data_IF_758828112479
#
_entry.id   IF_758828112479
#
_cell.length_a   1.000
_cell.length_b   1.000
_cell.length_c   1.000
_cell.angle_alpha   90.00
_cell.angle_beta   90.00
_cell.angle_gamma   90.00
#
_symmetry.space_group_name_H-M   'P 1'
#
loop_
_entity.id
_entity.type
_entity.pdbx_description
1 polymer ?
#
# COMPACT_ATOMS: atom_id res chain seq x y z
N UNK A 1 -11.68 -6.50 -2.12
CA UNK A 1 -11.55 -6.49 -0.02
C UNK A 1 -12.62 -6.57 0.17
N UNK A 2 -13.21 -7.45 1.28
CA UNK A 2 -13.89 -7.73 1.72
C UNK A 2 -15.15 -7.49 2.78
N UNK A 3 -16.15 -7.06 2.10
CA UNK A 3 -17.40 -6.07 2.93
C UNK A 3 -17.52 -6.64 4.15
N UNK A 4 -16.91 -7.18 5.27
CA UNK A 4 -16.86 -7.38 6.38
C UNK A 4 -15.55 -6.04 7.08
N UNK A 5 -14.96 -5.74 6.45
CA UNK A 5 -14.26 -3.62 7.12
C UNK A 5 -14.90 -2.96 7.10
N UNK A 6 -16.18 -2.66 6.60
CA UNK A 6 -17.87 -2.12 7.00
C UNK A 6 -17.95 -2.04 8.17
N UNK A 7 -18.27 -2.95 8.96
CA UNK A 7 -18.90 -3.63 10.18
C UNK A 7 -18.00 -3.32 11.20
N UNK A 8 -16.95 -2.56 11.96
CA UNK A 8 -15.85 -2.57 12.57
C UNK A 8 -17.06 -1.35 13.92
N UNK A 9 -17.01 -1.96 14.98
CA UNK A 9 -17.70 -1.43 15.74
C UNK A 9 -16.69 -0.18 16.32
N UNK A 10 -17.65 1.48 16.76
CA UNK A 10 -16.09 2.05 17.41
C UNK A 10 -16.78 2.12 18.91
N UNK A 11 -15.61 2.09 20.01
CA UNK A 11 -15.55 1.63 20.80
C UNK A 11 -15.17 3.45 21.71
N UNK A 12 -16.14 3.69 22.18
CA UNK A 12 -15.01 5.46 23.39
C UNK A 12 -14.39 4.63 24.47
N UNK A 13 -13.07 5.47 24.18
CA UNK A 13 -12.31 4.41 25.82
C UNK A 13 -12.39 6.33 26.34
N UNK A 14 -12.66 6.30 27.76
CA UNK A 14 -12.47 7.36 28.44
C UNK A 14 -10.86 7.69 28.80
N UNK A 15 -10.08 8.82 28.59
CA UNK A 15 -8.59 9.30 28.56
C UNK A 15 -8.93 9.43 29.96
N UNK A 16 -9.68 9.00 30.92
CA UNK A 16 -9.01 9.71 32.53
C UNK A 16 -9.03 11.00 32.55
N UNK A 17 -9.38 11.83 31.68
CA UNK A 17 -8.86 13.42 31.93
C UNK A 17 -10.36 14.25 31.39
N UNK A 18 -10.48 14.92 32.46
CA UNK A 18 -11.95 15.82 31.99
C UNK A 18 -12.92 15.32 32.84
N UNK A 19 -14.06 15.42 32.70
CA UNK A 19 -15.45 15.20 32.93
C UNK A 19 -15.76 14.08 32.36
N UNK A 20 -16.60 12.76 33.22
CA UNK A 20 -16.83 11.64 32.34
C UNK A 20 -18.11 11.74 31.63
N UNK A 21 -19.17 12.93 31.84
CA UNK A 21 -19.99 13.71 30.80
C UNK A 21 -20.17 14.18 29.74
N UNK A 22 -18.66 14.94 29.54
CA UNK A 22 -17.92 15.33 28.09
C UNK A 22 -17.60 14.27 27.29
N UNK A 23 -18.04 14.32 26.00
CA UNK A 23 -17.65 13.56 24.59
C UNK A 23 -16.35 13.54 24.51
N UNK A 24 -15.65 14.65 24.75
CA UNK A 24 -14.46 15.21 24.65
C UNK A 24 -13.80 14.79 25.01
N UNK A 25 -13.73 14.09 26.38
CA UNK A 25 -13.37 13.40 27.39
C UNK A 25 -12.98 12.11 26.77
N UNK A 26 -13.69 11.36 25.58
CA UNK A 26 -13.48 9.93 25.08
C UNK A 26 -12.75 9.93 24.12
N UNK A 27 -11.67 9.11 23.84
CA UNK A 27 -10.98 8.44 22.96
C UNK A 27 -11.34 7.53 22.18
N UNK A 28 -12.26 7.12 20.65
CA UNK A 28 -12.49 6.69 19.83
C UNK A 28 -11.38 5.62 19.39
N UNK A 29 -11.40 4.36 19.67
CA UNK A 29 -10.71 3.50 18.84
C UNK A 29 -11.64 2.44 18.32
N UNK A 30 -11.25 2.21 16.55
CA UNK A 30 -11.84 1.01 16.24
C UNK A 30 -10.91 -0.23 15.99
N UNK A 31 -11.34 -1.30 16.95
CA UNK A 31 -10.80 -2.52 17.31
C UNK A 31 -11.18 -3.16 15.72
N UNK A 32 -9.96 -4.14 15.36
CA UNK A 32 -10.27 -4.65 14.40
C UNK A 32 -10.60 -6.24 15.03
N UNK A 33 -11.04 -6.99 14.11
CA UNK A 33 -11.08 -8.77 14.12
C UNK A 33 -9.58 -9.15 14.21
N UNK A 34 -9.59 -10.39 14.73
CA UNK A 34 -8.26 -10.83 14.85
C UNK A 34 -7.22 -11.45 13.95
N UNK A 35 -8.15 -11.84 12.86
CA UNK A 35 -7.39 -11.71 11.39
C UNK A 35 -7.06 -10.94 10.45
N UNK A 36 -7.79 -9.57 10.83
CA UNK A 36 -7.54 -8.69 10.43
C UNK A 36 -5.94 -7.63 10.76
N UNK A 37 -6.10 -8.28 12.17
CA UNK A 37 -4.45 -7.58 12.79
C UNK A 37 -3.60 -8.50 12.56
N UNK A 38 -4.18 -9.96 11.88
CA UNK A 38 -2.82 -10.79 11.72
C UNK A 38 -2.44 -10.10 10.33
N UNK A 39 -3.35 -10.01 9.31
CA UNK A 39 -3.02 -9.29 8.13
C UNK A 39 -2.54 -8.29 8.16
N UNK A 40 -2.56 -7.20 8.59
CA UNK A 40 -1.89 -5.94 8.75
C UNK A 40 -0.45 -6.27 9.48
N UNK A 41 -0.33 -7.22 9.98
CA UNK A 41 1.05 -7.55 10.68
C UNK A 41 1.94 -7.70 10.13
N UNK A 42 0.94 -9.10 8.67
CA UNK A 42 2.23 -9.17 7.61
C UNK A 42 2.08 -8.08 6.32
N UNK A 43 1.34 -7.32 6.10
CA UNK A 43 1.79 -6.54 5.47
C UNK A 43 2.35 -5.36 5.76
N UNK A 44 2.22 -4.63 6.87
CA UNK A 44 3.93 -3.84 7.83
C UNK A 44 5.00 -4.57 7.42
N UNK A 45 4.94 -5.99 7.68
CA UNK A 45 6.27 -6.35 7.61
C UNK A 45 6.76 -6.87 6.30
N UNK A 46 6.01 -7.21 5.41
CA UNK A 46 6.27 -6.99 4.18
C UNK A 46 6.86 -5.71 2.96
N UNK A 47 6.10 -4.33 3.67
CA UNK A 47 6.14 -2.98 3.02
C UNK A 47 7.34 -2.83 3.92
N UNK A 48 7.32 -2.76 5.07
CA UNK A 48 8.94 -2.31 5.90
C UNK A 48 9.94 -2.55 5.28
N UNK A 49 10.20 -4.03 4.79
CA UNK A 49 11.21 -4.74 4.53
C UNK A 49 11.50 -3.80 2.91
N UNK A 50 10.52 -3.48 1.51
CA UNK A 50 10.68 -2.98 0.43
C UNK A 50 10.65 -1.63 0.81
N UNK A 51 10.18 -0.49 1.91
CA UNK A 51 10.42 0.86 1.81
C UNK A 51 11.09 1.18 2.88
N UNK A 52 11.83 2.21 2.66
CA UNK A 52 12.98 3.01 3.46
C UNK A 52 11.92 4.18 3.87
N UNK A 53 12.22 3.83 5.46
CA UNK A 53 11.72 5.55 6.08
C UNK A 53 12.76 6.48 5.83
N UNK A 54 12.43 7.74 6.22
CA UNK A 54 12.77 9.22 6.41
C UNK A 54 13.79 9.03 7.73
N UNK A 55 15.15 9.38 8.18
CA UNK A 55 15.46 9.22 9.52
C UNK A 55 15.00 10.45 10.41
N UNK A 56 13.91 11.29 9.93
CA UNK A 56 13.48 12.42 10.84
C UNK A 56 11.92 11.54 11.29
N UNK A 57 11.08 10.33 10.82
CA UNK A 57 10.17 9.71 11.13
C UNK A 57 10.25 9.36 12.23
N UNK A 58 9.61 9.94 13.39
CA UNK A 58 9.81 9.11 14.80
C UNK A 58 9.09 8.53 15.23
N UNK A 59 7.54 8.92 14.54
CA UNK A 59 5.74 8.43 14.49
C UNK A 59 5.57 6.63 14.52
N UNK A 60 5.25 5.39 15.22
CA UNK A 60 5.11 4.09 14.96
C UNK A 60 6.39 3.02 14.12
N UNK A 61 7.71 4.13 14.51
CA UNK A 61 9.05 2.81 13.64
C UNK A 61 9.62 2.67 14.58
N UNK A 62 10.04 1.24 14.73
CA UNK A 62 10.32 0.14 15.63
C UNK A 62 11.77 1.27 16.44
N UNK A 63 11.92 0.97 17.14
CA UNK A 63 13.59 1.71 18.25
C UNK A 63 13.33 3.73 18.19
N UNK A 64 12.39 3.86 17.49
CA UNK A 64 12.10 5.73 17.91
C UNK A 64 11.01 5.75 18.63
N UNK A 65 11.05 6.70 19.65
CA UNK A 65 10.12 7.17 20.12
C UNK A 65 9.69 8.72 20.12
N UNK A 66 8.86 9.02 20.70
CA UNK A 66 8.39 10.83 20.76
C UNK A 66 9.71 11.13 21.93
N UNK A 67 10.24 10.92 22.59
CA UNK A 67 11.56 11.48 23.22
C UNK A 67 12.35 11.72 22.66
N UNK A 68 12.95 10.49 21.67
CA UNK A 68 13.90 10.60 20.69
C UNK A 68 13.76 11.87 19.92
N UNK A 69 12.63 12.02 18.92
CA UNK A 69 11.93 13.29 18.55
C UNK A 69 12.16 14.76 19.08
N UNK A 70 11.50 14.77 20.29
CA UNK A 70 11.77 15.97 21.39
C UNK A 70 13.26 16.49 21.47
N UNK A 71 14.09 15.61 21.76
CA UNK A 71 15.44 15.56 22.43
C UNK A 71 16.13 16.15 20.86
N UNK A 72 15.99 15.17 19.54
CA UNK A 72 16.46 16.11 18.24
C UNK A 72 16.67 17.54 18.35
N UNK A 73 15.29 17.82 18.57
CA UNK A 73 14.80 19.01 18.05
C UNK A 73 15.18 19.96 19.16
N UNK A 74 15.31 19.35 20.55
CA UNK A 74 15.59 20.38 21.67
C UNK A 74 17.45 20.65 21.56
N UNK A 75 17.85 19.43 20.69
CA UNK A 75 19.46 19.63 20.59
C UNK A 75 19.98 20.74 19.75
N UNK A 76 19.35 20.65 18.22
CA UNK A 76 19.25 21.97 17.75
C UNK A 76 19.51 23.02 17.94
N UNK A 77 18.37 23.33 19.11
CA UNK A 77 18.01 24.39 19.91
C UNK A 77 19.17 25.08 21.27
N UNK A 78 20.20 24.32 20.55
CA UNK A 78 21.59 24.79 21.98
C UNK A 78 21.62 26.55 21.89
N UNK A 79 21.11 26.85 22.26
CA UNK A 79 21.45 28.27 23.24
C UNK A 79 20.39 28.47 24.31
N UNK A 80 21.38 28.99 25.38
CA UNK A 80 20.67 29.34 26.68
C UNK A 80 19.19 29.83 26.61
N UNK A 81 18.33 29.76 27.67
CA UNK A 81 17.20 30.59 28.28
C UNK A 81 16.32 29.29 28.34
N UNK A 82 14.93 29.37 28.59
CA UNK A 82 14.48 28.83 30.25
C UNK A 82 13.24 28.27 29.80
N UNK A 83 13.08 27.77 30.99
CA UNK A 83 11.80 26.71 31.01
C UNK A 83 10.15 27.04 30.77
N UNK A 84 9.44 27.28 30.04
CA UNK A 84 8.26 27.03 29.97
C UNK A 84 7.59 26.88 28.49
N UNK A 85 7.16 25.44 28.19
CA UNK A 85 6.51 25.42 26.98
C UNK A 85 5.19 24.89 27.65
N UNK A 86 4.11 25.46 26.47
CA UNK A 86 2.61 25.13 26.85
C UNK A 86 2.35 24.76 25.47
N UNK A 87 2.06 23.22 25.31
CA UNK A 87 1.58 22.42 24.27
C UNK A 87 -0.01 22.62 24.21
N UNK A 88 -0.33 23.16 22.99
CA UNK A 88 -1.80 23.43 22.49
C UNK A 88 -1.84 22.10 21.08
N UNK A 89 -2.19 20.80 20.94
CA UNK A 89 -2.38 19.60 19.55
C UNK A 89 -1.48 19.91 19.04
N UNK A 90 -1.23 21.06 18.14
CA UNK A 90 -0.14 21.14 16.98
C UNK A 90 1.11 22.20 17.08
N UNK A 91 0.67 22.74 18.07
CA UNK A 91 1.12 24.41 17.86
C UNK A 91 2.03 24.77 19.66
N UNK A 92 3.00 24.28 19.80
CA UNK A 92 4.23 24.93 20.61
C UNK A 92 4.28 26.56 21.15
N UNK A 93 4.30 27.08 22.09
CA UNK A 93 4.30 28.40 22.73
C UNK A 93 5.26 27.96 23.57
N UNK A 94 6.50 28.97 23.24
CA UNK A 94 7.86 28.62 23.81
C UNK A 94 8.07 30.21 24.14
N UNK A 95 8.57 30.27 25.63
CA UNK A 95 8.62 31.93 26.26
C UNK A 95 9.56 32.17 27.26
N UNK A 96 10.40 32.65 27.66
CA UNK A 96 11.17 33.15 28.81
C UNK A 96 10.89 33.25 30.46
N UNK A 97 9.18 33.32 30.31
CA UNK A 97 8.50 33.47 31.39
C UNK A 97 6.99 32.75 31.68
N UNK A 98 6.56 32.54 32.47
CA UNK A 98 5.26 32.23 32.60
C UNK A 98 4.63 33.55 32.49
N UNK A 99 5.19 34.57 32.94
CA UNK A 99 4.22 36.05 32.72
C UNK A 99 4.40 36.46 31.33
N UNK A 100 5.28 36.14 30.96
CA UNK A 100 4.93 36.78 29.12
C UNK A 100 4.34 35.86 28.22
N UNK A 101 4.12 34.82 28.71
CA UNK A 101 3.07 34.10 28.04
C UNK A 101 1.62 34.60 28.53
N UNK A 102 1.74 34.67 29.49
CA UNK A 102 0.10 35.15 29.84
C UNK A 102 -0.16 36.92 29.72
N UNK A 103 0.56 37.64 29.35
CA UNK A 103 0.66 38.88 28.89
C UNK A 103 -0.02 38.53 27.22
N UNK A 104 1.33 38.14 26.52
CA UNK A 104 0.48 37.68 25.27
C UNK A 104 -0.80 37.25 24.99
N UNK A 105 -1.16 36.49 25.93
CA UNK A 105 -2.57 35.48 26.02
C UNK A 105 -3.70 37.04 26.17
N UNK A 106 -3.64 37.89 26.90
CA UNK A 106 -4.25 39.11 27.38
C UNK A 106 -4.14 40.10 26.18
N UNK A 107 -2.98 40.04 25.84
CA UNK A 107 -3.06 41.86 24.42
C UNK A 107 -2.83 41.51 23.03
N UNK A 108 -3.46 40.21 22.85
CA UNK A 108 -3.41 40.06 21.60
C UNK A 108 -4.18 39.45 20.96
N UNK A 109 -4.71 38.28 21.74
CA UNK A 109 -6.24 37.72 21.29
C UNK A 109 -7.06 38.25 20.99
N UNK A 110 -7.48 39.34 22.28
CA UNK A 110 -8.59 40.26 22.00
C UNK A 110 -8.87 41.22 20.94
N UNK A 111 -7.18 41.85 20.15
CA UNK A 111 -7.24 42.82 19.03
C UNK A 111 -7.78 41.93 17.63
N UNK A 112 -7.73 40.33 18.09
CA UNK A 112 -7.86 39.86 16.15
C UNK A 112 -9.61 39.21 16.42
N UNK A 113 -9.97 39.53 16.96
CA UNK A 113 -11.46 39.19 16.85
C UNK A 113 -12.51 40.07 16.62
N UNK A 114 -12.01 41.39 16.17
CA UNK A 114 -12.90 42.31 15.69
C UNK A 114 -12.56 43.21 14.42
N UNK A 115 -11.44 42.44 13.68
CA UNK A 115 -11.76 42.85 12.37
C UNK A 115 -11.90 42.46 11.38
N UNK A 116 -13.06 43.08 10.47
CA UNK A 116 -13.97 41.46 9.36
C UNK A 116 -12.86 41.16 7.90
N UNK A 117 -13.64 40.47 8.19
CA UNK A 117 -12.38 39.24 6.76
C UNK A 117 -12.23 40.23 5.56
N UNK A 118 -11.22 40.08 5.12
CA UNK A 118 -10.74 39.85 3.40
C UNK A 118 -9.73 39.11 2.72
N UNK A 119 -10.45 37.91 1.69
CA UNK A 119 -9.65 37.05 0.90
C UNK A 119 -9.30 37.94 -0.12
N UNK A 120 -8.65 37.26 -1.26
CA UNK A 120 -7.94 37.59 -2.56
C UNK A 120 -8.47 36.17 -3.18
N UNK A 121 -8.82 36.64 -4.78
CA UNK A 121 -9.14 35.74 -5.55
C UNK A 121 -8.89 35.04 -6.23
N UNK A 122 -9.01 34.11 -6.86
CA UNK A 122 -9.09 33.01 -7.68
C UNK A 122 -8.56 33.43 -9.53
N UNK A 123 -8.09 32.35 -10.13
CA UNK A 123 -8.02 32.55 -11.31
C UNK A 123 -6.71 32.51 -12.40
N UNK A 124 -6.15 32.18 -13.18
CA UNK A 124 -7.00 31.41 -14.69
C UNK A 124 -5.82 30.62 -15.09
N UNK A 125 -6.16 29.25 -16.34
CA UNK A 125 -5.49 28.23 -17.17
C UNK A 125 -4.57 29.34 -18.15
N UNK A 126 -3.46 28.78 -18.83
CA UNK A 126 -3.19 28.36 -20.45
C UNK A 126 -2.50 27.74 -20.43
N UNK A 127 -2.97 26.73 -21.67
CA UNK A 127 -2.54 25.66 -22.35
C UNK A 127 -2.16 25.84 -23.77
N UNK A 128 -0.93 25.48 -24.42
CA UNK A 128 -0.69 25.04 -25.74
C UNK A 128 0.54 26.46 -26.45
N UNK A 129 1.65 25.66 -27.51
CA UNK A 129 1.45 25.91 -28.61
C UNK A 129 2.83 25.01 -29.19
N UNK A 130 2.40 24.17 -30.61
CA UNK A 130 3.54 23.69 -31.22
C UNK A 130 4.58 24.37 -32.49
N UNK A 131 5.63 24.58 -32.09
CA UNK A 131 6.33 24.38 -33.41
C UNK A 131 7.14 23.04 -33.69
N UNK A 132 7.39 22.69 -34.74
CA UNK A 132 7.79 22.43 -36.19
C UNK A 132 9.09 22.10 -36.72
N UNK A 133 9.36 21.31 -37.32
CA UNK A 133 10.64 20.78 -37.92
C UNK A 133 11.30 21.62 -39.22
N UNK A 134 12.65 21.22 -39.34
CA UNK A 134 13.62 21.95 -40.00
C UNK A 134 13.72 20.84 -41.07
N UNK A 135 13.71 20.57 -42.42
CA UNK A 135 14.19 19.51 -43.19
C UNK A 135 15.65 19.65 -43.44
N UNK A 136 16.60 19.30 -43.69
CA UNK A 136 18.16 19.40 -44.13
C UNK A 136 17.97 18.57 -45.48
N UNK A 137 18.46 19.46 -46.71
CA UNK A 137 18.47 18.53 -47.77
C UNK A 137 19.67 18.49 -48.20
N UNK A 138 19.96 17.01 -48.33
CA UNK A 138 21.16 16.65 -49.39
C UNK A 138 21.47 17.42 -50.53
N UNK A 139 23.06 17.71 -50.89
CA UNK A 139 23.33 18.17 -52.51
C UNK A 139 24.87 17.64 -52.05
N UNK A 140 24.84 17.25 -53.41
CA UNK A 140 26.60 16.88 -54.32
C UNK A 140 25.90 16.91 -55.40
N UNK A 141 26.27 17.01 -56.74
CA UNK A 141 27.61 16.95 -56.76
C UNK A 141 28.13 18.22 -57.32
N UNK A 142 29.68 18.73 -57.81
CA UNK A 142 30.59 19.67 -58.61
C UNK A 142 31.69 19.51 -58.90
N UNK A 143 31.91 18.86 -60.32
CA UNK A 143 33.22 18.02 -60.30
C UNK A 143 33.54 19.29 -61.87
N UNK A 144 34.51 19.68 -62.67
CA UNK A 144 35.69 20.24 -63.60
C UNK A 144 35.47 21.89 -63.45
N UNK A 145 36.32 22.57 -63.90
CA UNK A 145 37.72 21.94 -64.80
C UNK A 145 39.15 21.84 -64.87
N UNK A 146 39.89 20.94 -65.20
CA UNK A 146 40.98 20.65 -65.85
C UNK A 146 41.72 21.61 -66.32
N UNK A 147 42.76 21.95 -66.49
CA UNK A 147 43.59 23.46 -66.90
C UNK A 147 43.65 23.43 -68.09
N UNK A 148 43.12 23.97 -69.20
CA UNK A 148 43.86 23.48 -70.86
C UNK A 148 45.25 24.00 -70.83
N UNK A 149 46.50 23.34 -70.93
CA UNK A 149 47.83 24.26 -71.27
C UNK A 149 47.41 24.47 -72.84
N UNK A 150 47.68 25.81 -73.26
CA UNK A 150 47.47 26.61 -74.54
C UNK A 150 48.94 25.81 -74.73
N UNK A 151 48.79 25.29 -75.73
CA UNK A 151 49.68 25.35 -77.33
C UNK A 151 49.40 26.31 -77.82
N UNK A 152 50.84 26.94 -78.17
CA UNK A 152 51.16 28.26 -79.42
C UNK A 152 51.49 27.47 -80.68
N UNK A 153 50.56 27.82 -81.55
CA UNK A 153 50.71 27.17 -82.82
C UNK A 153 50.44 28.90 -83.63
N UNK A 154 51.66 28.82 -84.60
CA UNK A 154 51.85 30.27 -85.84
C UNK A 154 51.30 30.19 -86.78
N UNK A 155 50.22 31.64 -87.30
CA UNK A 155 49.84 32.11 -87.85
C UNK A 155 50.77 31.62 -89.50
N UNK A 156 50.22 30.63 -90.11
CA UNK A 156 50.41 30.34 -91.82
C UNK A 156 49.67 31.30 -92.12
N UNK A 157 49.96 32.08 -93.16
CA UNK A 157 49.26 33.01 -94.37
C UNK A 157 48.80 31.71 -95.57
N UNK A 158 47.59 32.60 -96.22
CA UNK A 158 47.40 31.97 -97.33
C UNK A 158 48.27 31.56 -98.39
N UNK A 159 47.94 30.37 -99.31
CA UNK A 159 48.01 30.17 -100.60
C UNK A 159 46.88 29.32 -101.37
N UNK A 160 46.34 29.62 -102.46
CA UNK A 160 44.94 29.53 -102.63
C UNK A 160 45.42 28.05 -103.97
N UNK A 161 44.18 27.51 -103.93
CA UNK A 161 43.75 25.52 -103.95
C UNK A 161 44.27 25.29 -105.27
N UNK A 162 45.09 24.48 -105.67
CA UNK A 162 45.51 23.64 -106.69
C UNK A 162 44.73 21.72 -106.63
N UNK A 163 43.60 21.97 -107.68
CA UNK A 163 42.95 20.60 -107.41
C UNK A 163 43.79 20.20 -108.54
N UNK A 164 44.45 18.77 -107.40
CA UNK A 164 45.01 17.16 -108.45
C UNK A 164 44.11 16.20 -107.95
N UNK A 165 43.63 15.20 -108.55
CA UNK A 165 42.88 14.28 -108.93
C UNK A 165 42.91 13.22 -107.46
N UNK A 166 42.41 13.96 -106.47
CA UNK A 166 42.47 13.52 -104.82
C UNK A 166 41.57 12.20 -104.57
N UNK A 167 41.05 11.81 -105.50
CA UNK A 167 40.03 10.31 -105.73
C UNK A 167 40.64 9.25 -105.06
N UNK A 168 41.50 9.00 -105.08
CA UNK A 168 42.24 7.56 -104.80
C UNK A 168 43.03 7.74 -103.49
N UNK A 169 43.42 8.45 -103.23
CA UNK A 169 44.41 8.87 -101.96
C UNK A 169 43.22 8.68 -100.87
N UNK A 170 42.70 10.25 -100.77
CA UNK A 170 41.30 10.14 -99.97
C UNK A 170 40.36 8.75 -99.95
N UNK A 171 40.23 8.32 -100.47
CA UNK A 171 39.37 7.02 -100.91
C UNK A 171 39.92 6.23 -100.54
N UNK A 172 41.45 5.69 -100.53
CA UNK A 172 42.11 5.04 -99.67
C UNK A 172 42.22 5.19 -97.92
N UNK A 173 42.19 6.47 -97.44
CA UNK A 173 42.19 6.92 -96.13
C UNK A 173 40.67 6.66 -95.56
N UNK A 174 39.61 6.80 -96.28
CA UNK A 174 38.79 6.64 -96.24
C UNK A 174 38.32 4.82 -95.79
N UNK A 175 38.73 4.34 -96.38
CA UNK A 175 38.58 2.81 -96.34
C UNK A 175 39.71 2.61 -95.22
N UNK A 176 40.57 2.73 -94.86
CA UNK A 176 41.60 2.77 -94.12
C UNK A 176 40.60 3.25 -92.70
N UNK A 177 40.14 4.66 -92.29
CA UNK A 177 39.31 4.65 -91.39
C UNK A 177 38.07 3.62 -91.19
N UNK A 178 37.63 3.18 -92.31
CA UNK A 178 36.41 2.37 -91.99
C UNK A 178 36.99 1.00 -91.07
N UNK A 179 38.28 0.69 -91.77
CA UNK A 179 38.82 -0.59 -91.00
C UNK A 179 39.31 -0.37 -90.05
N UNK A 180 39.83 0.58 -89.24
CA UNK A 180 40.22 1.18 -88.08
C UNK A 180 38.43 1.28 -87.00
N UNK A 181 37.73 1.80 -87.83
CA UNK A 181 36.43 1.99 -86.68
C UNK A 181 35.78 0.41 -86.35
N UNK A 182 36.12 -0.48 -87.32
CA UNK A 182 35.64 -1.91 -87.01
C UNK A 182 36.46 -2.60 -86.55
N UNK A 183 38.00 -2.16 -86.42
CA UNK A 183 38.70 -3.01 -85.44
C UNK A 183 38.62 -2.11 -83.70
N UNK A 184 38.30 -1.13 -83.96
CA UNK A 184 37.81 -0.66 -82.62
C UNK A 184 36.99 -0.78 -81.93
N UNK A 185 35.52 -0.95 -82.52
CA UNK A 185 34.37 -1.55 -82.30
C UNK A 185 34.70 -3.10 -81.47
N UNK A 186 34.92 -3.59 -82.51
CA UNK A 186 35.59 -5.19 -82.23
C UNK A 186 36.41 -5.13 -81.17
N UNK A 187 37.30 -4.34 -80.67
CA UNK A 187 38.11 -4.48 -79.63
C UNK A 187 36.82 -4.25 -78.25
N UNK A 188 36.22 -3.03 -78.62
CA UNK A 188 35.17 -2.98 -77.53
C UNK A 188 34.42 -3.53 -77.45
N UNK A 189 33.84 -4.62 -78.24
CA UNK A 189 33.08 -5.61 -77.82
C UNK A 189 33.79 -6.51 -77.21
N UNK A 190 34.90 -6.73 -77.70
CA UNK A 190 35.32 -8.21 -76.85
C UNK A 190 35.65 -7.31 -75.59
N UNK A 191 36.31 -6.61 -75.11
CA UNK A 191 36.63 -6.13 -73.94
C UNK A 191 35.28 -6.24 -73.04
N UNK A 192 34.37 -5.73 -73.56
CA UNK A 192 33.14 -5.48 -72.75
C UNK A 192 32.27 -7.39 -73.08
N UNK A 193 32.52 -8.03 -73.67
CA UNK A 193 31.92 -9.41 -73.27
C UNK A 193 33.28 -10.17 -72.41
N UNK A 194 34.39 -10.27 -72.15
CA UNK A 194 35.38 -10.72 -71.21
C UNK A 194 35.48 -10.12 -69.78
N UNK A 195 34.52 -8.69 -69.84
CA UNK A 195 34.02 -7.77 -68.72
C UNK A 195 32.77 -8.69 -68.29
N UNK A 196 31.70 -8.70 -69.23
CA UNK A 196 30.64 -9.49 -68.65
C UNK A 196 30.77 -11.01 -68.34
N UNK A 197 31.72 -11.66 -68.83
CA UNK A 197 31.75 -12.99 -68.09
C UNK A 197 32.27 -13.25 -66.79
N UNK A 198 33.74 -12.04 -66.66
CA UNK A 198 34.08 -11.94 -65.08
C UNK A 198 33.24 -11.48 -64.09
N UNK A 199 32.43 -10.35 -64.45
CA UNK A 199 31.15 -10.20 -63.45
C UNK A 199 30.40 -10.87 -63.62
N UNK A 200 29.90 -12.11 -64.69
CA UNK A 200 28.74 -13.16 -64.46
C UNK A 200 29.29 -13.90 -63.20
N UNK A 201 31.11 -14.35 -63.11
CA UNK A 201 31.64 -15.78 -63.00
C UNK A 201 31.70 -14.97 -61.24
N UNK A 202 31.98 -13.54 -60.95
CA UNK A 202 32.08 -13.25 -59.45
C UNK A 202 30.80 -13.25 -59.54
N UNK A 203 29.98 -12.74 -59.75
CA UNK A 203 28.50 -12.58 -59.72
C UNK A 203 27.75 -14.22 -58.66
N UNK A 204 28.29 -15.08 -59.60
CA UNK A 204 27.83 -16.71 -59.06
C UNK A 204 28.67 -16.86 -57.92
N UNK A 205 29.93 -16.73 -57.88
CA UNK A 205 30.82 -16.54 -56.39
C UNK A 205 29.78 -15.88 -55.20
N UNK A 206 29.83 -15.01 -55.62
CA UNK A 206 28.62 -13.95 -54.25
C UNK A 206 27.47 -14.87 -53.96
N UNK A 207 26.97 -14.78 -54.80
CA UNK A 207 25.53 -15.55 -54.92
C UNK A 207 25.58 -16.97 -53.99
N UNK A 208 26.73 -17.96 -54.22
CA UNK A 208 26.70 -19.09 -53.55
C UNK A 208 27.83 -18.96 -52.22
N UNK A 209 28.03 -17.95 -51.96
CA UNK A 209 28.92 -17.35 -50.75
C UNK A 209 27.16 -17.33 -49.57
N UNK A 210 26.43 -16.46 -50.38
CA UNK A 210 25.05 -15.35 -49.76
C UNK A 210 24.63 -17.13 -49.52
N UNK A 211 23.97 -17.98 -50.09
CA UNK A 211 23.56 -19.38 -49.87
C UNK A 211 23.50 -19.38 -48.88
N UNK A 212 25.26 -20.13 -48.79
CA UNK A 212 25.83 -20.65 -47.75
C UNK A 212 25.70 -20.09 -46.18
N UNK A 213 25.86 -18.62 -45.92
CA UNK A 213 25.23 -17.70 -45.37
C UNK A 213 24.02 -18.03 -44.67
N UNK A 214 22.78 -18.32 -45.72
CA UNK A 214 21.90 -17.89 -45.33
C UNK A 214 21.06 -19.29 -44.96
N UNK A 215 21.66 -20.73 -44.89
CA UNK A 215 21.58 -21.81 -44.86
C UNK A 215 21.83 -21.94 -43.19
N UNK A 216 23.19 -21.29 -43.74
CA UNK A 216 23.91 -21.15 -41.75
C UNK A 216 22.99 -20.67 -40.79
N UNK A 217 22.40 -19.19 -41.59
CA UNK A 217 21.64 -18.51 -40.45
C UNK A 217 20.46 -19.07 -40.70
N UNK A 218 19.58 -19.92 -40.56
CA UNK A 218 18.50 -20.78 -40.59
C UNK A 218 18.68 -21.71 -39.71
N UNK A 219 19.87 -22.45 -40.25
CA UNK A 219 20.07 -23.46 -38.89
C UNK A 219 19.96 -22.95 -37.08
N UNK A 220 20.85 -21.89 -37.20
CA UNK A 220 21.58 -21.48 -36.05
C UNK A 220 20.17 -20.66 -35.28
N UNK A 221 19.02 -20.37 -36.44
CA UNK A 221 17.99 -19.61 -36.04
C UNK A 221 16.76 -20.96 -35.13
N UNK A 222 17.12 -21.90 -36.17
CA UNK A 222 16.29 -23.06 -35.53
C UNK A 222 16.91 -23.84 -34.08
N UNK A 223 18.19 -23.72 -34.01
CA UNK A 223 18.77 -24.21 -32.75
C UNK A 223 18.24 -23.24 -31.96
N UNK A 224 18.44 -22.07 -31.64
CA UNK A 224 17.98 -20.94 -31.04
C UNK A 224 16.44 -21.04 -30.95
N UNK A 225 15.60 -21.50 -31.78
CA UNK A 225 14.00 -21.85 -31.42
C UNK A 225 13.82 -23.04 -30.98
N UNK A 226 14.84 -24.00 -30.91
CA UNK A 226 14.25 -25.16 -29.93
C UNK A 226 14.98 -25.17 -28.71
N UNK A 227 16.25 -24.65 -28.53
CA UNK A 227 16.31 -24.38 -27.49
C UNK A 227 15.67 -23.60 -26.45
N UNK A 228 15.46 -22.55 -27.09
CA UNK A 228 13.77 -21.64 -26.34
C UNK A 228 12.91 -22.28 -26.00
N UNK A 229 12.21 -23.67 -26.87
CA UNK A 229 11.40 -24.32 -26.77
C UNK A 229 11.76 -25.54 -25.32
N UNK A 230 12.44 -25.95 -25.15
CA UNK A 230 13.30 -26.94 -24.20
C UNK A 230 13.61 -25.87 -22.84
N UNK A 231 13.77 -24.79 -22.89
CA UNK A 231 13.72 -23.89 -21.61
C UNK A 231 12.64 -23.21 -21.45
N UNK A 232 11.62 -23.01 -21.98
CA UNK A 232 9.77 -22.62 -21.75
C UNK A 232 9.35 -24.07 -21.26
N UNK A 233 9.37 -25.39 -21.95
CA UNK A 233 8.62 -26.38 -20.99
C UNK A 233 9.28 -26.21 -20.10
N UNK A 234 10.70 -26.79 -19.52
CA UNK A 234 11.12 -26.89 -18.19
C UNK A 234 10.39 -25.59 -17.85
N UNK A 235 10.62 -24.52 -17.68
CA UNK A 235 10.25 -23.62 -17.13
C UNK A 235 8.45 -23.69 -16.86
N UNK A 236 7.60 -24.41 -17.34
CA UNK A 236 6.43 -24.53 -17.58
C UNK A 236 5.72 -25.73 -16.74
N UNK A 237 6.68 -26.89 -16.56
CA UNK A 237 6.69 -27.56 -15.49
C UNK A 237 6.89 -27.63 -14.35
N UNK A 238 8.33 -26.91 -14.11
CA UNK A 238 8.93 -26.43 -12.93
C UNK A 238 7.61 -25.43 -12.14
N UNK A 239 6.91 -24.47 -13.26
CA UNK A 239 5.55 -23.94 -12.76
C UNK A 239 4.43 -24.88 -12.05
N UNK A 240 3.87 -25.46 -13.05
CA UNK A 240 2.72 -26.63 -12.73
C UNK A 240 2.86 -26.97 -11.43
N UNK A 241 4.33 -27.90 -11.55
CA UNK A 241 4.87 -28.76 -10.21
C UNK A 241 4.30 -27.60 -9.03
N UNK A 242 5.18 -26.50 -8.87
CA UNK A 242 4.84 -25.07 -8.12
C UNK A 242 3.46 -24.92 -7.26
N UNK A 243 2.52 -24.99 -8.62
CA UNK A 243 1.48 -24.63 -8.85
C UNK A 243 0.26 -25.57 -7.84
N UNK A 244 0.77 -27.04 -8.35
CA UNK A 244 0.74 -28.20 -7.44
C UNK A 244 0.98 -28.18 -6.26
N UNK A 245 2.02 -28.30 -5.51
CA UNK A 245 2.25 -28.05 -3.94
C UNK A 245 2.01 -26.67 -3.48
N UNK A 246 1.31 -26.16 -4.19
CA UNK A 246 0.47 -24.61 -3.24
C UNK A 246 -1.33 -25.25 -2.89
N UNK A 247 -1.32 -25.80 -3.94
CA UNK A 247 -2.74 -26.22 -4.30
C UNK A 247 -2.97 -27.68 -3.04
N UNK A 248 -1.85 -28.76 -2.69
CA UNK A 248 -1.81 -29.17 -1.69
C UNK A 248 -1.85 -28.98 -0.32
N UNK A 249 -0.98 -27.56 -0.24
CA UNK A 249 -0.34 -26.98 1.30
C UNK A 249 -2.11 -26.31 1.67
N UNK A 250 -2.49 -25.26 0.25
CA UNK A 250 -3.93 -24.89 0.65
C UNK A 250 -4.66 -26.05 1.22
N UNK A 251 -5.37 -27.09 0.45
CA UNK A 251 -6.37 -28.41 0.87
C UNK A 251 -5.53 -28.72 2.59
N UNK A 252 -4.37 -28.96 2.66
CA UNK A 252 -4.27 -29.38 4.33
C UNK A 252 -4.50 -28.83 4.92
N UNK A 253 -3.79 -27.07 5.04
CA UNK A 253 -4.05 -25.90 5.40
C UNK A 253 -5.67 -25.57 6.04
N UNK A 254 -6.64 -26.04 5.57
CA UNK A 254 -8.48 -25.92 4.97
C UNK A 254 -8.45 -27.20 5.48
N UNK A 255 -8.41 -28.23 5.82
CA UNK A 255 -8.24 -29.45 6.75
C UNK A 255 -7.87 -29.31 7.90
N UNK A 256 -6.96 -28.65 8.55
CA UNK A 256 -6.44 -28.52 9.61
C UNK A 256 -6.98 -27.53 10.52
N UNK A 257 -7.86 -25.86 10.10
CA UNK A 257 -8.65 -25.55 10.56
C UNK A 257 -9.96 -25.79 10.55
N UNK A 258 -10.16 -26.90 9.78
CA UNK A 258 -11.75 -26.99 10.26
C UNK A 258 -11.69 -28.33 11.02
N UNK A 259 -10.51 -28.99 11.38
CA UNK A 259 -10.31 -29.96 12.60
C UNK A 259 -10.22 -29.22 13.91
N UNK A 260 -9.45 -28.26 13.43
CA UNK A 260 -9.39 -27.48 14.72
C UNK A 260 -10.55 -26.55 15.15
N UNK A 261 -11.44 -26.14 14.39
CA UNK A 261 -12.65 -26.04 14.58
C UNK A 261 -13.85 -26.67 14.91
N UNK A 262 -13.67 -27.88 14.01
CA UNK A 262 -14.26 -28.96 15.21
C UNK A 262 -14.07 -29.41 16.91
N UNK A 263 -12.51 -29.49 16.69
CA UNK A 263 -12.76 -29.60 17.94
C UNK A 263 -12.89 -28.59 18.88
N UNK A 264 -12.59 -27.28 18.63
CA UNK A 264 -13.86 -26.13 19.25
C UNK A 264 -14.81 -25.96 20.02
N UNK A 265 -15.77 -26.55 18.91
CA UNK A 265 -17.26 -26.61 18.99
C UNK A 265 -17.36 -27.70 19.80
N UNK A 266 -17.15 -29.14 19.65
CA UNK A 266 -17.24 -30.23 20.42
C UNK A 266 -16.78 -29.54 22.22
N UNK A 267 -15.62 -29.14 22.31
CA UNK A 267 -14.92 -28.67 23.78
C UNK A 267 -15.91 -27.50 24.29
N UNK A 268 -16.95 -26.41 23.37
CA UNK A 268 -17.97 -25.69 23.75
C UNK A 268 -19.53 -25.90 24.44
N UNK A 269 -19.67 -27.36 23.47
CA UNK A 269 -20.97 -28.37 23.70
C UNK A 269 -20.20 -28.99 24.77
N UNK A 270 -19.87 -29.80 25.64
CA UNK A 270 -18.95 -29.83 26.42
C UNK A 270 -18.97 -29.25 27.66
N UNK A 271 -18.67 -27.99 28.00
CA UNK A 271 -18.73 -26.98 28.83
C UNK A 271 -19.96 -26.36 29.04
N UNK A 272 -21.23 -26.30 27.58
CA UNK A 272 -22.02 -26.23 27.94
C UNK A 272 -22.96 -26.84 28.81
N UNK A 273 -22.45 -28.14 28.30
CA UNK A 273 -23.52 -29.54 29.13
C UNK A 273 -23.04 -29.25 30.88
N UNK A 274 -21.63 -29.24 31.04
CA UNK A 274 -21.44 -28.77 32.34
C UNK A 274 -21.87 -27.65 33.01
N UNK A 275 -22.22 -26.02 32.76
CA UNK A 275 -22.79 -25.34 33.53
C UNK A 275 -24.32 -25.62 33.14
N UNK A 276 -25.04 -26.36 32.37
CA UNK A 276 -26.29 -27.13 32.30
C UNK A 276 -26.60 -27.44 33.67
N UNK A 277 -25.30 -28.65 33.97
CA UNK A 277 -25.08 -29.49 35.16
C UNK A 277 -25.70 -28.49 36.43
N UNK A 278 -24.04 -28.10 36.23
CA UNK A 278 -24.26 -27.07 37.50
C UNK A 278 -25.32 -25.67 37.68
N UNK A 279 -25.44 -25.40 36.92
CA UNK A 279 -27.23 -24.85 37.44
C UNK A 279 -28.04 -25.71 37.59
N UNK A 280 -28.44 -26.54 36.70
CA UNK A 280 -29.77 -28.21 37.67
C UNK A 280 -29.12 -28.18 39.42
N UNK A 281 -28.03 -28.25 39.40
CA UNK A 281 -27.49 -28.46 41.30
C UNK A 281 -27.88 -27.10 42.27
N UNK A 282 -27.66 -26.35 41.20
CA UNK A 282 -27.28 -24.87 41.95
C UNK A 282 -29.14 -24.51 42.25
N UNK A 283 -29.98 -24.82 41.38
CA UNK A 283 -31.73 -24.74 41.36
C UNK A 283 -31.85 -25.59 42.43
N UNK A 284 -31.60 -27.02 41.98
CA UNK A 284 -32.17 -27.58 43.12
C UNK A 284 -31.67 -27.70 44.97
N UNK A 285 -30.27 -26.96 45.03
CA UNK A 285 -30.12 -26.49 46.37
C UNK A 285 -30.88 -25.55 46.82
N UNK A 286 -31.16 -24.54 45.70
CA UNK A 286 -31.75 -23.07 46.26
C UNK A 286 -33.10 -23.70 46.85
N UNK A 287 -34.03 -24.33 45.99
CA UNK A 287 -35.39 -25.10 46.37
C UNK A 287 -35.61 -26.27 47.80
N UNK A 288 -34.17 -26.59 47.91
CA UNK A 288 -34.10 -27.42 49.18
C UNK A 288 -33.98 -26.05 50.64
N UNK A 289 -33.16 -25.33 50.43
CA UNK A 289 -32.67 -24.27 51.47
C UNK A 289 -34.55 -23.59 51.20
N UNK A 290 -34.74 -23.02 50.57
CA UNK A 290 -35.80 -22.24 50.63
C UNK A 290 -37.58 -23.40 50.95
N UNK A 291 -37.30 -24.82 51.20
CA UNK A 291 -38.06 -25.39 52.21
C UNK A 291 -37.85 -25.84 53.93
N UNK A 292 -36.59 -25.46 53.40
CA UNK A 292 -35.95 -25.63 55.05
C UNK A 292 -36.03 -24.40 55.75
N UNK A 293 -36.00 -23.09 54.93
CA UNK A 293 -36.53 -22.10 55.77
C UNK A 293 -37.81 -21.51 56.26
N UNK A 294 -38.60 -22.13 55.16
CA UNK A 294 -40.16 -21.89 55.54
C UNK A 294 -40.21 -22.90 56.15
N UNK A 295 -39.80 -24.04 56.87
CA UNK A 295 -39.78 -24.84 58.06
C UNK A 295 -39.58 -24.55 59.12
N UNK A 296 -38.10 -23.48 59.36
CA UNK A 296 -38.21 -22.29 60.23
C UNK A 296 -38.66 -21.85 60.70
N UNK A 297 -39.22 -20.92 59.89
CA UNK A 297 -40.44 -19.89 59.74
C UNK A 297 -41.54 -20.17 60.97
N UNK A 298 -42.17 -21.52 60.04
CA UNK A 298 -43.27 -22.36 60.86
C UNK A 298 -43.33 -22.40 62.22
N UNK A 299 -41.71 -23.26 62.52
CA UNK A 299 -41.42 -23.29 63.77
C UNK A 299 -41.53 -22.18 65.07
N UNK A 300 -40.71 -21.52 63.77
CA UNK A 300 -40.21 -20.25 65.06
C UNK A 300 -41.71 -19.23 65.01
N UNK A 301 -42.48 -19.68 64.44
CA UNK A 301 -43.84 -18.63 64.23
C UNK A 301 -44.42 -19.93 65.29
N UNK A 302 -44.59 -20.57 65.54
CA UNK A 302 -45.85 -21.76 66.53
C UNK A 302 -45.03 -21.88 67.79
N UNK A 303 -43.47 -21.39 68.20
CA UNK A 303 -43.04 -21.45 69.14
C UNK A 303 -43.31 -19.99 69.90
N UNK A 304 -43.15 -18.58 69.58
CA UNK A 304 -43.40 -17.39 69.58
C UNK A 304 -44.97 -17.23 70.14
N UNK A 305 -46.12 -18.31 69.30
CA UNK A 305 -47.03 -18.18 69.40
C UNK A 305 -47.62 -18.66 70.85
N UNK A 306 -46.94 -20.11 71.04
CA UNK A 306 -47.07 -20.69 72.54
C UNK A 306 -46.74 -19.84 74.03
N UNK A 307 -45.72 -18.48 73.43
CA UNK A 307 -44.74 -17.91 74.34
C UNK A 307 -45.60 -16.75 74.51
N UNK A 308 -46.41 -16.44 73.62
CA UNK A 308 -47.63 -15.48 74.09
C UNK A 308 -48.36 -15.94 74.32
N UNK A 309 -48.74 -16.81 74.40
CA UNK A 309 -49.86 -17.44 74.85
C UNK A 309 -49.64 -17.20 76.42
N UNK A 310 -48.66 -17.85 76.94
CA UNK A 310 -47.75 -17.93 78.20
C UNK A 310 -47.82 -16.93 78.98
N UNK A 311 -47.23 -15.59 78.10
CA UNK A 311 -47.32 -14.74 78.75
C UNK A 311 -48.58 -14.35 79.39
N UNK A 312 -49.50 -13.98 78.24
CA UNK A 312 -50.39 -13.94 78.49
C UNK A 312 -51.48 -14.33 79.66
N UNK A 313 -51.08 -15.69 79.67
CA UNK A 313 -51.63 -16.14 80.93
C UNK A 313 -50.69 -15.66 82.44
N UNK A 314 -49.73 -15.53 82.38
CA UNK A 314 -49.06 -15.05 83.61
C UNK A 314 -49.53 -13.50 83.79
N UNK A 315 -49.77 -12.71 83.14
CA UNK A 315 -50.03 -11.21 82.84
C UNK A 315 -51.56 -11.55 83.34
N UNK A 316 -52.08 -12.16 83.48
CA UNK A 316 -53.81 -12.72 83.76
C UNK A 316 -53.39 -13.10 85.40
N UNK A 317 -52.48 -13.99 85.67
CA UNK A 317 -52.92 -14.10 86.93
C UNK A 317 -52.23 -13.26 87.84
N UNK A 318 -51.20 -12.18 87.45
CA UNK A 318 -50.39 -11.21 87.92
C UNK A 318 -51.97 -9.85 88.54
N UNK A 319 -52.50 -9.65 87.05
CA UNK A 319 -53.59 -9.13 87.08
C UNK A 319 -54.61 -9.24 88.24
N UNK A 320 -55.02 -10.24 88.40
CA UNK A 320 -56.37 -11.11 89.33
C UNK A 320 -55.61 -11.23 90.70
N UNK A 321 -54.19 -11.49 90.84
CA UNK A 321 -53.71 -11.12 92.23
C UNK A 321 -53.49 -9.09 92.67
N UNK A 322 -53.21 -8.69 91.61
CA UNK A 322 -52.88 -6.79 92.01
C UNK A 322 -54.50 -6.75 92.29
N UNK A 323 -55.60 -7.08 91.96
CA UNK A 323 -56.86 -6.85 91.96
C UNK A 323 -57.39 -7.49 93.83
N UNK A 324 -56.87 -8.31 94.11
CA UNK A 324 -56.86 -9.38 95.02
C UNK A 324 -56.13 -8.21 96.23
N UNK A 325 -55.73 -7.82 96.16
CA UNK A 325 -54.16 -7.15 96.64
C UNK A 325 -55.29 -5.59 96.81
N UNK A 326 -55.87 -5.02 95.69
CA UNK A 326 -56.45 -3.63 95.76
C UNK A 326 -57.60 -4.04 96.63
N UNK A 327 -58.42 -5.30 97.15
CA UNK A 327 -59.57 -5.67 97.66
C UNK A 327 -59.61 -5.14 98.85
N UNK A 328 -58.43 -6.45 99.41
CA UNK A 328 -57.59 -6.12 100.66
C UNK A 328 -57.17 -5.32 101.49
N UNK A 329 -56.18 -3.77 100.49
CA UNK A 329 -56.36 -2.62 100.49
C UNK A 329 -57.55 -1.94 101.22
N UNK A 330 -58.32 -2.18 100.47
CA UNK A 330 -59.61 -1.37 100.48
C UNK A 330 -60.72 -1.85 101.63
N UNK A 331 -60.46 -3.09 101.90
CA UNK A 331 -61.15 -3.54 103.33
C UNK A 331 -60.11 -2.95 104.13
N UNK A 332 -59.04 -2.88 104.51
CA UNK A 332 -58.24 -1.98 105.75
C UNK A 332 -58.18 -1.03 105.54
N UNK A 333 -58.53 -0.30 104.89
CA UNK A 333 -58.51 0.89 104.43
C UNK A 333 -60.43 1.29 105.14
N UNK A 334 -60.79 0.65 105.18
CA UNK A 334 -62.40 0.88 105.60
C UNK A 334 -62.49 0.38 106.98
N UNK A 335 -61.61 -0.82 107.56
CA UNK A 335 -61.85 -0.67 109.01
C UNK A 335 -61.14 -0.34 110.10
N UNK A 336 -59.92 0.84 108.94
CA UNK A 336 -59.23 1.73 110.04
C UNK A 336 -59.91 3.08 110.01
N UNK A 337 -61.94 3.06 109.20
CA UNK A 337 -62.33 4.19 109.84
C UNK A 337 -63.93 4.07 110.60
N UNK A 338 -63.82 3.04 111.43
CA UNK A 338 -64.63 3.27 112.40
C UNK A 338 -63.72 2.98 113.36
#
# INVERSE_FOLDING_TARGET
MSEERRWSVLVPLFKNIGDFQSCTSYREIKPMSHTNKLWERVIEHRLTRMTSVSKNQFGFVPERSTMEAIFLVTMDIQGDIPWCMLFADDVVLVADSQMRVNRYKSRKWLSDVDSPDRSPPENLDRKSHLKEGRRGKRRLPSPIPFATSRTQETIMSDKEPVQCPDDYLTRAFDQLLVVLGRFQTKIKSETRNKSSQILAGTGEIIRQHLEGVEVQMQDDVDKLVNAGKSKRKRLESTFEEQQELLRVLHEKFKEEVNQQLLGCKNSLEEFEAYHAELKGVADKQKASHKKLLQHAERTVASQLNDAEIKISEVQKRARKKMNGLKHVLKELITETAD
#
